data_IF_337869029062
#
_entry.id   IF_337869029062
#
_cell.length_a   1.000
_cell.length_b   1.000
_cell.length_c   1.000
_cell.angle_alpha   90.00
_cell.angle_beta   90.00
_cell.angle_gamma   90.00
#
_symmetry.space_group_name_H-M   'P 1'
#
loop_
_entity.id
_entity.type
_entity.pdbx_description
1 polymer ?
#
# COMPACT_ATOMS: atom_id res chain seq x y z
N UNK A 1 35.12 11.62 42.82
CA UNK A 1 34.43 12.10 42.08
C UNK A 1 32.62 12.49 42.26
N UNK A 2 32.53 13.89 42.28
CA UNK A 2 31.54 14.41 43.15
C UNK A 2 30.30 14.03 41.60
N UNK A 3 29.15 13.79 42.54
CA UNK A 3 27.47 13.76 42.18
C UNK A 3 27.49 14.78 41.04
N UNK A 4 27.59 16.25 40.94
CA UNK A 4 28.06 17.80 40.11
C UNK A 4 28.47 17.28 38.85
N UNK A 5 29.56 16.04 39.14
CA UNK A 5 30.19 16.31 37.86
C UNK A 5 29.61 15.16 36.64
N UNK A 6 28.87 14.48 37.20
CA UNK A 6 28.51 12.91 36.68
C UNK A 6 27.10 13.77 36.52
N UNK A 7 26.17 14.31 36.54
CA UNK A 7 25.36 15.46 36.08
C UNK A 7 25.68 16.21 34.76
N UNK A 8 26.51 16.62 34.99
CA UNK A 8 27.29 17.72 33.81
C UNK A 8 27.23 17.13 32.81
N UNK A 9 28.09 15.48 32.81
CA UNK A 9 28.80 14.99 31.51
C UNK A 9 27.54 14.30 31.51
N UNK A 10 26.71 13.97 31.71
CA UNK A 10 25.08 13.31 31.43
C UNK A 10 24.74 14.54 30.38
N UNK A 11 24.67 15.86 31.10
CA UNK A 11 23.62 17.05 30.03
C UNK A 11 24.21 17.37 28.94
N UNK A 12 26.15 17.27 28.84
CA UNK A 12 26.57 18.12 27.79
C UNK A 12 26.23 16.02 26.58
N UNK A 13 26.34 15.09 27.75
CA UNK A 13 26.24 14.13 26.41
C UNK A 13 24.80 14.10 25.42
N UNK A 14 23.44 14.45 26.37
CA UNK A 14 22.46 14.90 25.98
C UNK A 14 22.11 16.02 25.12
N UNK A 15 22.88 16.92 25.23
CA UNK A 15 22.74 17.87 24.38
C UNK A 15 23.38 18.07 22.90
N UNK A 16 24.48 17.36 23.40
CA UNK A 16 24.89 16.69 21.94
C UNK A 16 24.50 15.65 20.41
N UNK A 17 23.62 14.81 21.91
CA UNK A 17 22.96 13.71 20.87
C UNK A 17 21.85 14.56 20.49
N UNK A 18 21.26 15.75 20.90
CA UNK A 18 19.81 16.50 20.39
C UNK A 18 20.55 17.13 19.26
N UNK A 19 21.87 17.74 19.17
CA UNK A 19 22.56 18.61 17.95
C UNK A 19 22.80 17.70 17.06
N UNK A 20 23.35 16.41 17.53
CA UNK A 20 23.94 15.60 16.33
C UNK A 20 22.27 15.40 15.29
N UNK A 21 21.35 14.82 16.06
CA UNK A 21 19.90 14.74 15.54
C UNK A 21 19.57 16.18 14.51
N UNK A 22 19.57 17.37 15.16
CA UNK A 22 19.03 18.33 14.66
C UNK A 22 19.94 18.42 12.96
N UNK A 23 21.21 18.29 13.27
CA UNK A 23 22.07 18.57 12.19
C UNK A 23 22.09 17.22 11.10
N UNK A 24 21.58 16.19 11.29
CA UNK A 24 20.95 15.05 10.64
C UNK A 24 19.42 15.86 10.22
N UNK A 25 18.56 16.20 10.52
CA UNK A 25 17.29 16.79 10.17
C UNK A 25 17.42 17.96 8.87
N UNK A 26 18.77 18.52 9.22
CA UNK A 26 19.08 19.79 8.73
C UNK A 26 19.46 19.62 6.99
N UNK A 27 20.55 18.41 7.10
CA UNK A 27 20.61 17.49 6.41
C UNK A 27 20.15 16.89 5.17
N UNK A 28 19.22 16.34 5.70
CA UNK A 28 17.88 15.70 5.19
C UNK A 28 17.15 16.96 4.59
N UNK A 29 16.99 17.99 5.10
CA UNK A 29 15.87 19.31 4.28
C UNK A 29 16.82 19.68 3.50
N UNK A 30 18.08 20.05 3.18
CA UNK A 30 19.00 20.33 2.03
C UNK A 30 19.00 19.40 0.80
N UNK A 31 19.31 18.06 1.20
CA UNK A 31 19.06 17.01 0.51
C UNK A 31 18.24 17.02 -0.48
N UNK A 32 16.59 17.71 0.12
CA UNK A 32 15.16 17.57 -0.89
C UNK A 32 15.14 18.94 -1.26
N UNK A 33 15.95 19.63 -0.56
CA UNK A 33 15.75 21.17 -1.27
C UNK A 33 16.70 21.22 -2.11
N UNK A 34 17.53 20.47 -2.71
CA UNK A 34 18.68 20.40 -3.82
C UNK A 34 17.92 19.53 -4.70
N UNK A 35 17.21 18.54 -4.45
CA UNK A 35 16.47 17.53 -5.30
C UNK A 35 14.98 18.42 -5.91
N UNK A 36 14.70 19.04 -5.17
CA UNK A 36 13.78 20.12 -4.98
C UNK A 36 13.84 21.11 -6.72
N UNK A 37 15.28 21.70 -6.35
CA UNK A 37 15.65 22.84 -7.21
C UNK A 37 16.06 22.47 -8.61
N UNK A 38 15.85 21.17 -8.79
CA UNK A 38 16.16 20.62 -10.47
C UNK A 38 15.02 20.29 -10.74
N UNK A 39 14.12 20.25 -10.19
CA UNK A 39 12.51 19.83 -10.57
C UNK A 39 11.44 20.71 -10.43
N UNK A 40 11.51 21.98 -9.85
CA UNK A 40 11.02 23.66 -9.42
C UNK A 40 10.65 24.43 -10.93
N UNK A 41 10.94 23.72 -11.74
CA UNK A 41 10.65 24.20 -13.27
C UNK A 41 9.67 23.92 -14.06
N UNK A 42 8.62 23.81 -13.43
CA UNK A 42 7.10 23.90 -14.56
C UNK A 42 6.04 23.76 -13.94
N UNK A 43 5.00 24.49 -13.46
CA UNK A 43 3.85 24.59 -13.32
C UNK A 43 3.24 25.94 -14.14
N UNK A 44 2.57 25.87 -15.19
CA UNK A 44 1.97 26.31 -15.95
C UNK A 44 1.74 26.23 -17.53
N UNK A 45 0.73 25.60 -17.55
CA UNK A 45 -0.03 25.69 -19.49
C UNK A 45 0.41 25.56 -20.35
N UNK A 46 0.01 24.58 -21.39
CA UNK A 46 0.52 24.17 -22.50
C UNK A 46 2.09 23.50 -23.25
N UNK A 47 1.23 22.99 -24.29
CA UNK A 47 2.25 22.62 -25.06
C UNK A 47 3.43 21.29 -25.26
N UNK A 48 2.95 20.08 -25.93
CA UNK A 48 4.10 18.74 -26.10
C UNK A 48 5.04 19.53 -26.72
N UNK A 49 5.99 18.70 -27.65
CA UNK A 49 6.47 17.08 -27.47
C UNK A 49 7.84 16.98 -27.24
N UNK A 50 7.93 15.12 -27.07
CA UNK A 50 8.92 14.55 -27.26
C UNK A 50 9.89 13.62 -26.57
N UNK A 51 9.23 12.55 -27.43
CA UNK A 51 10.23 11.27 -27.13
C UNK A 51 11.35 10.55 -25.96
N UNK A 52 10.77 10.18 -25.37
CA UNK A 52 11.31 8.47 -25.34
C UNK A 52 10.52 7.45 -25.83
N UNK A 53 10.88 6.36 -27.06
CA UNK A 53 9.96 5.46 -27.11
C UNK A 53 10.11 4.47 -27.12
N UNK A 54 8.91 4.17 -26.01
CA UNK A 54 8.94 3.02 -26.08
C UNK A 54 7.07 2.36 -26.29
N UNK A 55 6.90 1.57 -27.14
CA UNK A 55 5.24 1.55 -27.73
C UNK A 55 4.28 2.19 -26.35
N UNK A 56 3.02 2.92 -26.62
CA UNK A 56 2.33 3.19 -25.55
C UNK A 56 1.76 1.18 -25.60
N UNK A 57 2.61 0.91 -24.38
CA UNK A 57 1.59 -0.08 -23.73
C UNK A 57 0.73 0.27 -23.16
N UNK A 58 -0.71 0.27 -23.42
CA UNK A 58 -1.80 0.47 -23.33
C UNK A 58 -2.15 -0.14 -21.94
N UNK A 59 -1.72 0.73 -20.57
CA UNK A 59 -1.73 0.43 -19.54
C UNK A 59 -3.14 0.32 -19.03
N UNK A 60 -3.56 -1.36 -18.60
CA UNK A 60 -5.09 -1.77 -18.52
C UNK A 60 -5.18 -0.77 -17.63
N UNK A 61 -6.76 -0.24 -17.60
CA UNK A 61 -7.45 0.18 -16.78
C UNK A 61 -7.68 -0.03 -15.77
N UNK A 62 -6.61 0.26 -13.88
CA UNK A 62 -7.00 -0.09 -12.40
C UNK A 62 -8.76 0.45 -12.18
N UNK A 63 -9.30 -0.49 -11.88
CA UNK A 63 -10.27 -0.04 -10.57
C UNK A 63 -10.25 -0.70 -9.30
N UNK A 64 -10.63 -0.43 -8.53
CA UNK A 64 -10.64 -0.24 -7.13
C UNK A 64 -11.92 -0.26 -7.04
N UNK A 65 -12.36 -1.78 -5.86
CA UNK A 65 -13.79 -1.67 -5.66
C UNK A 65 -13.30 -2.07 -4.22
N UNK A 66 -14.51 -2.04 -3.29
CA UNK A 66 -14.59 -2.36 -1.68
C UNK A 66 -15.35 -3.14 -1.75
N UNK A 67 -15.12 -4.40 -0.86
CA UNK A 67 -16.19 -5.43 -0.78
C UNK A 67 -16.80 -5.93 0.78
N UNK A 68 -17.57 -5.77 0.75
CA UNK A 68 -18.62 -6.20 2.39
C UNK A 68 -18.41 -8.11 1.95
N UNK A 69 -17.72 -8.63 3.19
CA UNK A 69 -17.49 -10.06 2.97
C UNK A 69 -18.10 -10.55 4.46
N UNK A 70 -18.27 -11.81 4.85
CA UNK A 70 -18.88 -12.16 6.20
C UNK A 70 -17.56 -12.46 6.48
N UNK A 71 -17.49 -13.00 7.80
CA UNK A 71 -15.79 -12.76 8.93
C UNK A 71 -15.07 -14.11 8.60
N UNK A 72 -15.69 -14.89 8.24
CA UNK A 72 -15.24 -16.46 7.94
C UNK A 72 -14.50 -16.13 6.59
N UNK A 73 -15.26 -15.77 5.82
CA UNK A 73 -14.38 -15.50 4.30
C UNK A 73 -13.45 -14.29 4.55
N UNK A 74 -13.04 -13.34 4.83
CA UNK A 74 -12.55 -12.76 5.20
C UNK A 74 -11.07 -13.74 5.91
N UNK A 75 -11.60 -14.20 7.07
CA UNK A 75 -10.32 -14.99 7.74
C UNK A 75 -9.99 -16.29 7.32
N UNK A 76 -10.73 -16.61 5.34
CA UNK A 76 -9.76 -17.39 4.39
C UNK A 76 -9.32 -17.08 3.44
N UNK A 77 -9.28 -15.58 3.15
CA UNK A 77 -8.31 -14.44 2.64
C UNK A 77 -7.10 -14.71 3.25
N UNK A 78 -7.26 -14.86 4.83
CA UNK A 78 -6.14 -14.30 5.66
C UNK A 78 -5.13 -15.92 5.48
N UNK A 79 -5.56 -16.89 5.97
CA UNK A 79 -5.28 -18.15 5.86
C UNK A 79 -4.81 -18.52 4.53
N UNK A 80 -5.41 -18.32 3.04
CA UNK A 80 -4.66 -18.40 2.04
C UNK A 80 -3.44 -17.53 1.89
N UNK A 81 -3.09 -16.30 2.16
CA UNK A 81 -2.26 -15.35 2.40
C UNK A 81 -1.03 -15.93 3.16
N UNK A 82 -1.46 -16.78 4.23
CA UNK A 82 -0.61 -17.41 4.96
C UNK A 82 0.14 -18.48 4.32
N UNK A 83 -0.89 -19.38 3.59
CA UNK A 83 -0.08 -20.53 2.94
C UNK A 83 0.75 -19.80 1.99
N UNK A 84 0.82 -18.97 1.24
CA UNK A 84 1.40 -18.50 -0.11
C UNK A 84 2.75 -17.92 0.43
N UNK A 85 2.42 -17.48 2.09
CA UNK A 85 3.83 -16.79 2.62
C UNK A 85 4.85 -18.04 2.92
N UNK A 86 4.56 -18.82 3.34
CA UNK A 86 5.17 -20.38 3.76
C UNK A 86 5.85 -20.83 2.07
N UNK A 87 5.28 -20.82 1.16
CA UNK A 87 5.89 -21.08 0.00
C UNK A 87 6.44 -20.16 -0.40
N UNK A 88 7.06 -18.66 0.14
CA UNK A 88 7.63 -17.49 0.46
C UNK A 88 7.18 -16.66 -1.00
N UNK A 89 6.13 -16.59 -1.42
CA UNK A 89 5.34 -15.81 -2.05
C UNK A 89 4.40 -14.62 -1.19
N UNK A 90 4.35 -13.63 -1.02
CA UNK A 90 3.92 -12.93 -0.51
C UNK A 90 2.48 -12.36 -1.24
N UNK A 91 1.55 -12.74 -0.62
CA UNK A 91 0.10 -12.06 -1.79
C UNK A 91 -0.40 -11.25 -0.94
N UNK A 92 -1.09 -10.22 -1.41
CA UNK A 92 -1.98 -9.37 -1.02
C UNK A 92 -3.39 -10.05 -0.98
N UNK A 93 -4.18 -9.08 -0.93
CA UNK A 93 -5.89 -9.67 -0.52
C UNK A 93 -6.32 -9.71 -2.03
N UNK A 94 -6.04 -8.55 -2.72
CA UNK A 94 -6.46 -8.07 -4.48
C UNK A 94 -6.10 -8.96 -4.99
N UNK A 95 -5.05 -9.71 -4.70
CA UNK A 95 -4.27 -11.01 -5.77
C UNK A 95 -5.37 -11.67 -5.04
N UNK A 96 -5.15 -12.44 -3.98
CA UNK A 96 -5.97 -13.73 -3.62
C UNK A 96 -7.25 -13.45 -4.31
N UNK A 97 -8.16 -12.40 -4.77
CA UNK A 97 -9.02 -12.39 -4.52
C UNK A 97 -9.48 -12.60 -6.52
N UNK A 98 -8.46 -11.88 -7.00
CA UNK A 98 -8.40 -12.03 -8.75
C UNK A 98 -7.61 -13.44 -9.37
N UNK A 99 -7.19 -14.15 -8.37
CA UNK A 99 -7.05 -15.88 -8.56
C UNK A 99 -7.58 -16.34 -8.23
N UNK A 100 -9.21 -16.30 -7.49
CA UNK A 100 -9.85 -16.78 -7.08
C UNK A 100 -11.17 -16.72 -8.58
N UNK A 101 -11.08 -15.52 -8.82
CA UNK A 101 -11.99 -15.29 -10.10
C UNK A 101 -11.82 -15.81 -11.05
N UNK A 102 -9.98 -15.91 -11.51
CA UNK A 102 -9.76 -17.01 -12.42
C UNK A 102 -9.79 -18.08 -12.59
N UNK A 103 -9.76 -18.99 -11.31
CA UNK A 103 -10.36 -20.44 -11.04
C UNK A 103 -12.02 -20.39 -11.14
N UNK A 104 -12.48 -19.95 -10.78
CA UNK A 104 -13.98 -19.69 -10.84
C UNK A 104 -14.27 -19.65 -12.71
N UNK A 105 -13.66 -19.06 -13.37
CA UNK A 105 -13.66 -18.12 -14.92
C UNK A 105 -13.56 -19.81 -15.41
N UNK A 106 -12.61 -20.68 -14.97
CA UNK A 106 -12.09 -22.17 -15.43
C UNK A 106 -13.06 -23.40 -15.89
N UNK A 107 -14.18 -22.67 -14.52
CA UNK A 107 -15.13 -24.14 -14.76
C UNK A 107 -15.95 -23.89 -15.27
N UNK A 108 -17.04 -25.50 -15.37
CA UNK A 108 -17.53 -25.19 -16.43
C UNK A 108 -18.96 -24.86 -15.18
N UNK A 109 -20.02 -23.98 -16.54
CA UNK A 109 -21.30 -23.48 -16.41
C UNK A 109 -22.32 -24.54 -15.23
N UNK A 110 -22.50 -25.33 -14.69
CA UNK A 110 -22.95 -26.58 -13.99
C UNK A 110 -22.37 -26.66 -12.32
N UNK A 111 -20.90 -26.51 -12.63
CA UNK A 111 -19.85 -26.30 -11.39
C UNK A 111 -19.62 -24.99 -11.04
N UNK A 112 -19.98 -24.32 -11.36
CA UNK A 112 -19.75 -22.95 -11.38
C UNK A 112 -21.64 -22.36 -10.52
N UNK A 113 -22.72 -22.52 -10.87
CA UNK A 113 -23.74 -22.72 -10.44
C UNK A 113 -23.80 -23.80 -8.94
N UNK A 114 -23.25 -24.48 -9.30
CA UNK A 114 -23.57 -25.49 -8.12
C UNK A 114 -22.49 -24.70 -6.97
N UNK A 115 -21.37 -24.31 -7.40
CA UNK A 115 -20.31 -23.67 -5.77
C UNK A 115 -21.09 -22.03 -5.65
N UNK A 116 -21.53 -21.38 -6.40
CA UNK A 116 -22.41 -19.91 -6.48
C UNK A 116 -23.72 -20.67 -5.28
N UNK A 117 -24.05 -21.55 -5.62
CA UNK A 117 -25.13 -21.58 -4.90
C UNK A 117 -25.27 -22.39 -3.19
N UNK A 118 -23.98 -22.88 -2.85
CA UNK A 118 -23.40 -23.34 -1.72
C UNK A 118 -23.45 -21.70 -0.86
N UNK A 119 -22.91 -20.51 -1.35
CA UNK A 119 -22.35 -19.29 -0.91
C UNK A 119 -23.80 -18.92 0.09
N UNK A 120 -23.01 -18.70 1.27
CA UNK A 120 -24.64 -17.71 2.21
C UNK A 120 -24.21 -16.45 1.81
N UNK A 121 -25.66 -15.99 1.47
CA UNK A 121 -26.19 -14.48 0.97
C UNK A 121 -25.48 -13.64 2.08
N UNK A 122 -24.91 -12.95 1.91
CA UNK A 122 -24.36 -11.73 2.94
C UNK A 122 -25.63 -10.44 2.77
N UNK A 123 -26.02 -10.76 4.11
CA UNK A 123 -27.23 -9.47 4.22
C UNK A 123 -26.67 -8.00 4.54
N UNK A 124 -26.46 -7.59 3.37
CA UNK A 124 -25.95 -6.20 3.31
C UNK A 124 -27.17 -5.22 3.75
N UNK A 125 -26.88 -4.54 4.46
CA UNK A 125 -27.76 -3.53 5.54
C UNK A 125 -27.11 -2.07 4.68
N UNK A 126 -27.88 -2.06 3.35
CA UNK A 126 -27.66 -0.92 2.65
C UNK A 126 -28.00 0.09 3.00
N UNK A 127 -27.21 1.23 3.43
CA UNK A 127 -27.92 2.55 4.23
C UNK A 127 -28.88 3.15 2.93
N UNK A 128 -30.16 3.26 3.03
CA UNK A 128 -31.83 3.69 2.39
C UNK A 128 -30.61 5.05 1.62
N UNK A 129 -30.68 5.03 -0.30
CA UNK A 129 -30.56 6.18 -0.70
C UNK A 129 -31.79 7.39 -0.14
N UNK A 130 -30.75 8.52 0.53
CA UNK A 130 -31.83 9.75 0.31
C UNK A 130 -31.73 9.98 -0.77
N UNK A 131 -33.06 10.03 -1.64
CA UNK A 131 -33.59 10.48 -3.26
C UNK A 131 -33.49 11.99 -2.84
#
# INVERSE_FOLDING_TARGET
MTKKSMKSALSSSLKAEDEAVRNRFDKAESLLEDKSSQVAGSVTEKQQPGKDTQPPTSREKVIRDSFTLPGRDYELIAAIRQRCLKSAVNATKSEVIRAGLHILASLSDEELVMVINRLEKVKTGRPAEKI
#
